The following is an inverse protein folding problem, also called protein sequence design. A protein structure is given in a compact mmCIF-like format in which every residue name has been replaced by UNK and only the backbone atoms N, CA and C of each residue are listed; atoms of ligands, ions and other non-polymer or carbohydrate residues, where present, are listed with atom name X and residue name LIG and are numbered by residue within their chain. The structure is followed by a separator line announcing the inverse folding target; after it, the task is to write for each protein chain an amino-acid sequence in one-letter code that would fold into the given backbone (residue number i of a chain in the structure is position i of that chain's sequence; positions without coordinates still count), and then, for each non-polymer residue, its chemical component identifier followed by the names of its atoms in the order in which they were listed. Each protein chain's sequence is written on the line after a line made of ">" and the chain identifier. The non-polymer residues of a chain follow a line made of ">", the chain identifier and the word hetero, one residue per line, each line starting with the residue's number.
data_IF_738957828040
#
_entry.id   IF_738957828040
#
_cell.length_a   1.000
_cell.length_b   1.000
_cell.length_c   1.000
_cell.angle_alpha   90.00
_cell.angle_beta   90.00
_cell.angle_gamma   90.00
#
_symmetry.space_group_name_H-M   'P 1'
#
loop_
_entity.id
_entity.type
_entity.pdbx_description
1 polymer ?
#
# COMPACT_ATOMS: atom_id res chain seq x y z
N UNK A 1 -8.69 -28.83 -3.50
CA UNK A 1 -8.35 -27.35 -2.65
C UNK A 1 -7.54 -26.93 -3.90
N UNK A 2 -7.28 -25.82 -4.51
CA UNK A 2 -6.60 -25.14 -5.30
C UNK A 2 -6.66 -23.56 -4.26
N UNK A 3 -6.05 -23.80 -2.97
CA UNK A 3 -5.25 -22.48 -2.52
C UNK A 3 -4.52 -22.17 -3.71
N UNK A 4 -4.17 -20.72 -3.84
CA UNK A 4 -3.39 -20.02 -4.77
C UNK A 4 -1.43 -20.31 -4.15
N UNK A 5 -0.99 -21.28 -4.63
CA UNK A 5 0.17 -21.33 -4.23
C UNK A 5 1.06 -20.08 -3.11
N UNK A 6 1.18 -19.29 -4.54
CA UNK A 6 1.78 -17.82 -3.97
C UNK A 6 1.43 -16.96 -2.54
N UNK A 7 -0.23 -17.48 -2.48
CA UNK A 7 -0.51 -16.79 -0.99
C UNK A 7 0.16 -18.00 -0.02
N UNK A 8 0.02 -19.25 0.04
CA UNK A 8 0.93 -20.01 1.04
C UNK A 8 2.47 -19.55 0.90
N UNK A 9 3.28 -19.50 0.13
CA UNK A 9 4.84 -19.12 -0.17
C UNK A 9 4.80 -17.75 0.40
N UNK A 10 3.90 -16.75 0.09
CA UNK A 10 4.16 -15.25 1.05
C UNK A 10 3.69 -15.71 2.32
N UNK A 11 3.06 -16.57 2.93
CA UNK A 11 2.59 -16.51 4.32
C UNK A 11 3.89 -17.65 5.26
N UNK A 12 4.47 -18.44 4.18
CA UNK A 12 5.43 -19.15 4.94
C UNK A 12 6.78 -18.14 5.02
N UNK A 13 7.28 -17.35 4.27
CA UNK A 13 7.70 -16.58 3.86
C UNK A 13 8.22 -14.93 5.21
N UNK A 14 6.51 -14.78 5.70
CA UNK A 14 6.33 -14.11 6.67
C UNK A 14 6.06 -14.89 7.90
N UNK A 15 6.91 -16.46 8.06
CA UNK A 15 7.02 -16.87 9.17
C UNK A 15 5.25 -17.60 9.70
N UNK A 16 4.10 -17.82 8.99
CA UNK A 16 3.35 -17.90 9.46
C UNK A 16 2.69 -19.08 8.26
N UNK A 17 1.86 -20.01 9.29
CA UNK A 17 1.45 -21.76 9.17
C UNK A 17 0.10 -21.15 8.61
N UNK A 18 -0.70 -22.10 7.65
CA UNK A 18 -2.04 -22.19 7.18
C UNK A 18 -2.84 -22.91 8.28
N UNK A 19 -3.31 -22.53 9.08
CA UNK A 19 -4.40 -23.38 10.45
C UNK A 19 -5.71 -23.77 9.38
N UNK A 20 -5.50 -24.83 9.02
CA UNK A 20 -6.49 -25.01 8.64
C UNK A 20 -8.05 -25.55 9.61
N UNK A 21 -9.39 -25.56 9.45
CA UNK A 21 -10.66 -25.83 9.63
C UNK A 21 -10.94 -27.19 10.24
N UNK A 22 -10.78 -27.47 11.59
CA UNK A 22 -11.70 -29.08 12.17
C UNK A 22 -12.64 -29.40 11.38
N UNK A 23 -13.74 -28.44 11.14
CA UNK A 23 -14.76 -28.91 10.02
C UNK A 23 -14.83 -28.61 8.46
N UNK A 24 -14.25 -29.66 8.47
CA UNK A 24 -13.63 -29.12 6.83
C UNK A 24 -14.99 -28.69 6.14
N UNK A 25 -15.45 -27.94 4.66
CA UNK A 25 -16.13 -27.36 4.15
C UNK A 25 -15.84 -26.00 3.44
N UNK A 26 -16.70 -25.75 3.05
CA UNK A 26 -16.09 -23.95 2.32
C UNK A 26 -16.62 -23.22 3.06
N UNK A 27 -16.25 -22.09 2.99
CA UNK A 27 -15.86 -20.80 3.59
C UNK A 27 -16.78 -20.36 3.03
N UNK A 28 -17.08 -20.10 1.40
CA UNK A 28 -18.09 -19.18 1.36
C UNK A 28 -18.96 -19.86 0.42
N UNK A 29 -20.52 -19.65 0.02
CA UNK A 29 -21.48 -20.42 -0.56
C UNK A 29 -22.18 -19.40 -1.15
N UNK A 30 -22.03 -19.17 -2.59
CA UNK A 30 -22.84 -18.14 -3.24
C UNK A 30 -24.86 -18.19 -3.11
N UNK A 31 -25.38 -17.20 -2.87
CA UNK A 31 -26.94 -17.08 -2.47
C UNK A 31 -27.55 -17.42 -3.94
N UNK A 32 -26.56 -17.05 -4.99
CA UNK A 32 -27.44 -17.19 -6.47
C UNK A 32 -27.35 -18.56 -7.04
N UNK A 33 -25.91 -19.07 -6.73
CA UNK A 33 -26.33 -20.91 -7.02
C UNK A 33 -25.59 -21.43 -5.65
N UNK A 34 -26.67 -22.29 -5.09
CA UNK A 34 -25.94 -23.18 -4.40
C UNK A 34 -24.37 -24.21 -4.45
N UNK A 35 -24.09 -24.36 -6.00
CA UNK A 35 -23.66 -25.71 -6.52
C UNK A 35 -22.25 -24.66 -6.28
N UNK A 36 -22.01 -23.13 -6.36
CA UNK A 36 -20.87 -22.65 -6.91
C UNK A 36 -20.47 -22.36 -4.60
N UNK A 37 -19.51 -23.03 -4.29
CA UNK A 37 -19.00 -23.15 -2.93
C UNK A 37 -17.41 -22.85 -3.18
N UNK A 38 -16.62 -22.45 -2.49
CA UNK A 38 -15.17 -22.02 -2.20
C UNK A 38 -14.63 -21.93 -1.32
N UNK A 39 -12.83 -22.20 -0.85
CA UNK A 39 -12.73 -21.98 0.55
C UNK A 39 -11.81 -20.43 0.38
N UNK A 40 -12.06 -19.39 0.56
CA UNK A 40 -11.50 -18.48 0.02
C UNK A 40 -11.05 -17.33 1.49
N UNK A 41 -11.60 -17.91 2.23
CA UNK A 41 -11.47 -16.98 4.00
C UNK A 41 -10.65 -18.35 4.50
N UNK A 42 -8.98 -17.71 4.70
CA UNK A 42 -8.42 -18.63 5.44
C UNK A 42 -7.57 -17.84 6.84
N UNK A 43 -7.01 -18.88 7.19
CA UNK A 43 -6.28 -18.19 8.72
C UNK A 43 -5.02 -19.01 9.17
N UNK A 44 -4.22 -18.01 9.08
CA UNK A 44 -2.52 -17.72 9.02
C UNK A 44 -2.07 -17.81 10.18
N UNK A 45 -1.81 -19.03 11.18
CA UNK A 45 -1.14 -18.46 12.59
C UNK A 45 0.53 -18.65 12.49
N UNK A 46 1.16 -18.49 14.00
CA UNK A 46 2.56 -19.47 13.80
C UNK A 46 2.17 -20.10 13.79
N UNK A 47 3.61 -21.11 13.20
CA UNK A 47 3.77 -22.67 13.65
C UNK A 47 3.45 -23.34 14.85
N UNK A 48 3.76 -22.24 15.15
CA UNK A 48 3.94 -22.64 17.36
C UNK A 48 2.28 -23.01 17.74
N UNK A 49 1.52 -22.07 16.98
CA UNK A 49 0.35 -22.05 17.36
C UNK A 49 -0.82 -22.75 16.25
N UNK A 50 -0.52 -23.34 15.57
CA UNK A 50 -0.90 -23.73 14.33
C UNK A 50 -1.86 -25.03 14.87
N UNK A 51 -1.43 -25.78 15.78
CA UNK A 51 -2.16 -27.03 16.62
C UNK A 51 -2.95 -26.58 17.35
N UNK A 52 -2.87 -25.75 18.02
CA UNK A 52 -3.87 -24.75 19.28
C UNK A 52 -5.17 -24.66 18.59
N UNK A 53 -4.50 -22.73 17.70
CA UNK A 53 -5.41 -22.49 17.32
C UNK A 53 -6.82 -22.56 17.03
N UNK A 54 -7.49 -24.45 16.86
CA UNK A 54 -8.42 -24.86 17.19
C UNK A 54 -9.28 -23.91 16.07
N UNK A 55 -8.84 -23.87 14.29
CA UNK A 55 -10.04 -23.26 13.86
C UNK A 55 -11.40 -23.82 13.55
N UNK A 56 -12.50 -23.38 13.35
CA UNK A 56 -13.52 -24.06 12.88
C UNK A 56 -14.05 -22.81 12.27
N UNK A 57 -15.18 -23.36 11.37
CA UNK A 57 -16.40 -22.70 10.55
C UNK A 57 -17.60 -22.97 11.47
N UNK A 58 -18.39 -21.49 11.92
CA UNK A 58 -18.78 -21.40 12.99
C UNK A 58 -20.44 -20.99 11.97
N UNK A 59 -20.57 -22.45 11.24
CA UNK A 59 -22.01 -22.28 10.40
C UNK A 59 -23.40 -22.02 10.98
N UNK A 60 -23.47 -21.70 12.44
CA UNK A 60 -24.67 -21.20 13.28
C UNK A 60 -24.41 -20.15 13.50
N UNK A 61 -23.20 -19.24 12.92
CA UNK A 61 -23.42 -17.54 13.28
C UNK A 61 -23.45 -17.09 11.69
N UNK A 62 -23.32 -18.33 10.78
CA UNK A 62 -23.44 -17.20 9.34
C UNK A 62 -24.58 -16.70 8.84
N UNK A 63 -25.92 -16.77 9.68
CA UNK A 63 -26.34 -15.70 9.95
C UNK A 63 -27.40 -15.71 8.11
N UNK A 64 -27.24 -14.27 7.29
CA UNK A 64 -27.85 -14.18 5.59
C UNK A 64 -26.55 -13.63 5.28
N UNK A 65 -25.35 -13.93 5.62
CA UNK A 65 -24.15 -14.09 4.92
C UNK A 65 -23.70 -15.29 3.87
N UNK A 66 -23.26 -14.81 2.88
CA UNK A 66 -22.61 -15.95 2.09
C UNK A 66 -21.49 -16.56 2.71
N UNK A 67 -20.63 -16.00 3.24
CA UNK A 67 -19.51 -16.40 4.19
C UNK A 67 -19.53 -16.60 5.08
N UNK A 68 -19.33 -18.07 5.48
CA UNK A 68 -19.42 -19.01 7.07
C UNK A 68 -17.83 -18.27 7.79
N UNK A 69 -18.44 -17.30 8.58
CA UNK A 69 -17.66 -17.29 9.52
C UNK A 69 -16.36 -18.08 10.38
N UNK A 70 -15.29 -17.76 10.22
CA UNK A 70 -13.79 -18.73 10.96
C UNK A 70 -13.80 -18.13 12.36
N UNK A 71 -14.17 -19.12 13.51
CA UNK A 71 -13.81 -18.78 14.78
C UNK A 71 -12.24 -19.66 15.41
N UNK A 72 -11.69 -18.67 16.04
CA UNK A 72 -10.11 -19.50 16.10
C UNK A 72 -10.11 -19.36 17.97
N UNK A 73 -9.31 -19.66 18.13
CA UNK A 73 -8.89 -19.85 19.67
C UNK A 73 -7.50 -19.54 19.70
N UNK A 74 -6.78 -18.64 20.17
CA UNK A 74 -5.12 -18.23 20.09
C UNK A 74 -4.93 -17.93 21.25
N UNK A 75 -4.04 -18.97 22.49
CA UNK A 75 -3.84 -18.62 23.73
C UNK A 75 -3.07 -17.75 24.06
N UNK A 76 -3.11 -16.67 24.66
CA UNK A 76 -2.48 -15.43 25.02
C UNK A 76 -1.56 -15.88 25.95
N UNK A 77 -0.31 -15.52 24.84
CA UNK A 77 0.99 -15.98 25.74
C UNK A 77 1.04 -14.55 26.31
N UNK A 78 1.90 -14.94 27.28
CA UNK A 78 2.25 -13.69 28.81
C UNK A 78 3.87 -13.27 27.90
N UNK A 79 3.95 -13.72 27.35
CA UNK A 79 5.09 -13.21 26.28
C UNK A 79 5.03 -13.04 24.68
N UNK A 80 4.34 -11.73 24.67
CA UNK A 80 4.59 -11.55 22.81
C UNK A 80 5.45 -11.14 22.39
N UNK A 81 6.21 -12.40 21.39
CA UNK A 81 6.93 -11.76 20.75
C UNK A 81 7.21 -10.61 20.21
N UNK A 82 8.27 -9.67 20.71
CA UNK A 82 8.52 -8.15 20.73
C UNK A 82 8.95 -7.95 19.29
N UNK A 83 8.07 -7.17 18.25
CA UNK A 83 7.78 -7.56 16.88
C UNK A 83 9.36 -6.33 16.27
N UNK A 84 10.35 -6.40 15.91
CA UNK A 84 11.19 -6.20 15.53
C UNK A 84 11.22 -5.47 14.42
N UNK A 85 11.16 -4.68 14.41
CA UNK A 85 11.51 -3.35 13.23
C UNK A 85 13.13 -2.92 12.63
N UNK A 86 13.04 -2.58 11.54
CA UNK A 86 14.46 -1.96 11.39
C UNK A 86 13.82 -0.08 10.79
N UNK A 87 15.00 0.86 11.67
CA UNK A 87 14.78 2.34 10.86
C UNK A 87 15.92 2.62 10.25
N UNK A 88 15.77 3.99 9.28
CA UNK A 88 17.34 4.44 9.35
C UNK A 88 16.59 6.12 9.50
N UNK A 89 17.05 6.57 10.80
CA UNK A 89 17.10 7.81 11.22
C UNK A 89 16.97 8.87 10.08
N UNK A 90 16.06 9.95 9.27
CA UNK A 90 16.04 10.97 8.55
C UNK A 90 17.42 11.87 8.72
N UNK A 91 17.87 12.19 8.05
CA UNK A 91 19.22 13.12 7.80
C UNK A 91 20.47 12.70 9.17
N UNK A 92 20.58 11.51 9.44
CA UNK A 92 21.47 11.07 10.15
C UNK A 92 22.77 10.64 9.67
N UNK A 93 24.09 10.55 10.34
CA UNK A 93 25.18 10.29 9.37
C UNK A 93 25.27 8.76 8.89
N UNK A 94 24.05 7.76 9.43
CA UNK A 94 24.09 6.62 8.84
C UNK A 94 23.46 6.45 7.92
N UNK A 95 22.08 7.61 7.22
CA UNK A 95 21.67 8.06 6.06
C UNK A 95 22.59 8.10 4.85
N UNK A 96 23.63 8.90 5.25
CA UNK A 96 24.16 8.94 4.18
C UNK A 96 25.37 8.12 3.91
N UNK A 97 25.79 7.41 4.99
CA UNK A 97 26.38 6.13 4.90
C UNK A 97 26.02 4.99 3.98
N UNK A 98 24.32 5.07 4.08
CA UNK A 98 23.39 4.10 3.48
C UNK A 98 23.55 4.37 1.95
N UNK A 99 23.01 5.70 1.24
CA UNK A 99 22.86 6.17 0.16
C UNK A 99 24.55 6.27 -0.41
N UNK A 100 25.88 6.02 -0.03
CA UNK A 100 27.23 5.84 -0.51
C UNK A 100 27.30 4.40 -0.76
N UNK A 101 27.39 3.66 0.19
CA UNK A 101 27.32 2.37 -0.39
C UNK A 101 26.52 2.06 -1.25
N UNK A 102 25.05 2.38 -1.16
CA UNK A 102 24.32 2.13 -2.31
C UNK A 102 24.95 2.71 -3.92
N UNK A 103 25.36 4.20 -3.99
CA UNK A 103 26.28 4.33 -5.08
C UNK A 103 27.16 3.27 -5.59
N UNK A 104 27.81 3.12 -4.34
CA UNK A 104 29.53 2.32 -5.09
C UNK A 104 29.39 0.72 -5.43
N UNK A 105 27.99 0.11 -4.43
CA UNK A 105 27.80 -1.35 -4.90
C UNK A 105 26.85 -1.62 -6.30
N UNK A 106 26.18 -0.47 -6.72
CA UNK A 106 25.41 -0.85 -8.18
C UNK A 106 26.23 0.68 -9.14
N UNK A 107 27.31 0.88 -8.60
CA UNK A 107 28.68 1.30 -9.54
C UNK A 107 29.22 0.43 -10.41
N UNK A 108 29.01 -0.67 -10.15
CA UNK A 108 29.91 -2.36 -10.48
C UNK A 108 28.72 -2.48 -11.87
N UNK A 109 27.41 -1.85 -11.65
CA UNK A 109 26.91 -2.66 -13.00
C UNK A 109 26.93 -1.50 -14.20
N UNK A 110 27.46 -0.22 -13.95
CA UNK A 110 28.15 1.07 -14.70
C UNK A 110 28.47 0.31 -16.05
N UNK A 111 27.90 0.93 -17.42
CA UNK A 111 27.99 0.45 -18.37
C UNK A 111 27.50 -1.21 -19.19
N UNK A 112 26.78 -1.80 -18.13
CA UNK A 112 25.96 -3.25 -18.57
C UNK A 112 24.87 -2.58 -19.14
N UNK A 113 24.08 -3.13 -19.91
CA UNK A 113 23.34 -3.30 -20.88
C UNK A 113 22.87 -4.39 -21.08
N UNK A 114 21.52 -4.90 -20.12
CA UNK A 114 20.65 -5.98 -20.50
C UNK A 114 19.92 -6.28 -21.67
N UNK A 115 20.04 -7.07 -22.33
CA UNK A 115 19.25 -7.48 -24.01
C UNK A 115 18.42 -8.68 -23.32
N UNK A 116 18.12 -9.63 -22.50
CA UNK A 116 17.59 -10.53 -22.38
C UNK A 116 16.83 -10.52 -21.06
N UNK A 117 15.86 -11.23 -20.83
CA UNK A 117 14.87 -11.53 -19.10
C UNK A 117 15.67 -11.87 -18.54
N UNK A 118 16.80 -13.01 -18.69
CA UNK A 118 17.80 -13.31 -17.82
C UNK A 118 18.47 -12.20 -17.26
N UNK A 119 19.32 -11.40 -17.79
CA UNK A 119 20.38 -10.09 -17.93
C UNK A 119 19.30 -9.56 -17.22
N UNK A 120 18.38 -8.78 -17.37
CA UNK A 120 17.17 -7.82 -16.68
C UNK A 120 16.93 -8.53 -14.94
N UNK A 121 16.31 -9.53 -14.79
CA UNK A 121 16.42 -10.46 -14.17
C UNK A 121 17.65 -10.45 -12.76
N UNK A 122 18.79 -10.75 -13.48
CA UNK A 122 20.37 -10.56 -12.67
C UNK A 122 20.11 -9.19 -12.40
N UNK A 123 20.62 -8.41 -12.91
CA UNK A 123 20.37 -6.77 -12.98
C UNK A 123 19.76 -5.95 -11.68
N UNK A 124 18.22 -6.63 -11.82
CA UNK A 124 17.94 -6.17 -10.60
C UNK A 124 17.95 -6.77 -9.82
N UNK A 125 17.95 -8.29 -9.59
CA UNK A 125 18.19 -8.85 -8.57
C UNK A 125 19.98 -8.47 -7.74
N UNK A 126 20.32 -8.09 -8.56
CA UNK A 126 21.91 -7.38 -7.80
C UNK A 126 21.53 -5.97 -7.47
N UNK A 127 20.71 -5.18 -7.81
CA UNK A 127 20.28 -3.49 -7.28
C UNK A 127 19.28 -4.31 -6.17
N UNK A 128 18.55 -4.89 -6.12
CA UNK A 128 17.71 -5.18 -4.55
C UNK A 128 18.74 -5.62 -3.70
N UNK A 129 19.93 -6.90 -3.88
CA UNK A 129 20.95 -7.01 -3.06
C UNK A 129 21.29 -5.69 -2.40
N UNK A 130 21.97 -4.72 -3.60
CA UNK A 130 22.99 -3.47 -3.09
C UNK A 130 21.90 -2.84 -1.83
N UNK A 131 20.41 -2.97 -2.19
CA UNK A 131 19.61 -2.29 -1.63
C UNK A 131 19.39 -2.38 -0.17
N UNK A 132 19.13 -4.02 -0.39
CA UNK A 132 19.31 -4.69 1.43
C UNK A 132 20.36 -5.13 1.65
N UNK A 133 21.19 -5.36 1.90
CA UNK A 133 22.47 -5.02 1.73
C UNK A 133 22.95 -3.80 2.89
N UNK A 134 22.99 -2.85 2.37
CA UNK A 134 22.94 -1.71 2.87
C UNK A 134 21.87 -1.09 4.17
N UNK A 135 20.48 -1.38 3.99
CA UNK A 135 19.76 -1.01 4.79
C UNK A 135 20.09 -1.53 6.21
N UNK A 136 20.60 -3.26 5.81
CA UNK A 136 20.76 -4.10 6.65
C UNK A 136 22.48 -3.96 7.75
N UNK A 137 22.97 -2.96 7.22
CA UNK A 137 24.33 -2.60 7.47
C UNK A 137 23.94 -1.33 8.41
N UNK A 138 22.89 -0.21 8.15
CA UNK A 138 23.03 1.17 8.25
C UNK A 138 21.96 1.20 9.25
N UNK A 139 20.52 0.84 9.12
CA UNK A 139 19.66 0.88 9.88
C UNK A 139 19.35 0.12 11.08
N UNK A 140 19.04 0.49 12.00
CA UNK A 140 18.84 0.01 13.75
C UNK A 140 17.34 -0.73 13.80
N UNK A 141 17.92 -1.74 14.47
CA UNK A 141 16.86 -2.71 15.15
C UNK A 141 15.92 -1.99 16.31
N UNK A 142 14.58 -1.10 15.89
CA UNK A 142 14.01 -0.64 16.95
C UNK A 142 12.61 -1.93 17.10
N UNK A 143 12.41 -2.48 18.58
CA UNK A 143 11.41 -3.18 19.09
C UNK A 143 9.99 -2.94 19.38
N UNK A 144 9.32 -2.77 18.55
CA UNK A 144 7.66 -2.48 18.72
C UNK A 144 7.18 -3.00 20.36
N UNK A 145 7.12 -2.28 20.70
CA UNK A 145 6.63 -2.59 22.33
C UNK A 145 5.47 -1.58 22.80
N UNK A 146 4.83 -1.76 24.10
CA UNK A 146 3.93 -1.14 24.20
C UNK A 146 4.41 0.81 25.02
N UNK A 147 5.53 0.32 25.20
CA UNK A 147 6.66 1.42 25.69
C UNK A 147 7.26 2.14 24.85
N UNK A 148 7.29 2.15 23.61
CA UNK A 148 7.87 2.71 22.71
C UNK A 148 7.15 3.86 22.03
N UNK A 149 6.60 4.45 22.80
CA UNK A 149 5.27 5.13 22.29
C UNK A 149 5.91 6.99 22.51
N UNK A 150 5.81 7.55 21.46
CA UNK A 150 6.35 8.99 21.61
C UNK A 150 5.54 9.94 23.09
N UNK A 151 4.15 9.08 23.10
CA UNK A 151 3.61 10.20 24.39
C UNK A 151 4.08 9.63 25.50
N UNK A 152 5.26 8.71 25.93
CA UNK A 152 5.11 7.49 26.96
C UNK A 152 6.41 8.43 27.72
N UNK A 153 6.18 9.22 28.74
CA UNK A 153 6.98 9.76 30.08
C UNK A 153 7.25 9.23 31.09
N UNK A 154 7.94 9.91 31.78
CA UNK A 154 8.69 9.50 32.94
C UNK A 154 7.60 9.06 34.04
N UNK A 155 6.37 10.00 33.86
CA UNK A 155 4.95 9.26 34.81
C UNK A 155 4.64 8.27 34.45
N UNK A 156 4.51 8.07 33.07
CA UNK A 156 4.00 6.36 33.06
C UNK A 156 4.91 5.70 32.98
N UNK A 157 6.44 5.71 33.39
CA UNK A 157 7.41 4.72 33.67
C UNK A 157 7.26 4.64 35.25
N UNK A 158 7.06 5.66 36.21
CA UNK A 158 6.69 5.63 37.55
C UNK A 158 5.59 4.94 38.02
N UNK A 159 4.00 4.77 37.50
CA UNK A 159 3.18 4.67 37.51
C UNK A 159 2.64 3.17 37.51
N UNK A 160 3.85 2.52 36.42
CA UNK A 160 4.11 1.67 35.76
C UNK A 160 4.62 0.30 36.83
N UNK A 161 5.95 1.08 37.34
CA UNK A 161 6.73 0.44 38.56
C UNK A 161 6.07 -0.06 39.50
N UNK A 162 4.67 1.45 39.79
CA UNK A 162 3.86 1.29 41.27
C UNK A 162 2.84 0.17 40.85
N UNK A 163 2.55 -0.06 39.96
CA UNK A 163 1.53 -1.13 39.53
C UNK A 163 1.98 -2.52 39.58
N UNK A 164 3.67 -2.89 39.02
CA UNK A 164 3.86 -3.86 39.18
C UNK A 164 4.32 -3.92 40.86
N UNK A 165 5.16 -3.18 41.63
CA UNK A 165 5.53 -3.67 42.67
C UNK A 165 4.39 -4.08 43.80
N UNK A 166 2.93 -3.32 43.72
CA UNK A 166 2.11 -3.60 44.42
C UNK A 166 0.68 -4.70 43.94
N UNK A 167 0.56 -4.25 42.47
CA UNK A 167 -0.42 -5.36 41.86
C UNK A 167 -1.89 -4.42 42.51
N UNK A 168 -2.32 -3.78 42.85
CA UNK A 168 -3.75 -3.62 43.11
C UNK A 168 -4.53 -2.46 41.89
N UNK A 169 -5.57 -3.04 42.80
CA UNK A 169 -6.17 -2.74 41.10
C UNK A 169 -6.34 -0.93 41.50
N UNK A 170 -6.24 -0.31 42.06
CA UNK A 170 -6.11 1.11 42.53
C UNK A 170 -4.55 1.53 41.49
N UNK A 171 -3.40 0.76 41.44
CA UNK A 171 -2.49 1.39 41.17
C UNK A 171 -2.77 0.85 39.40
N UNK A 172 -3.36 0.49 39.31
CA UNK A 172 -3.77 0.02 38.06
C UNK A 172 -4.44 0.97 37.18
N UNK A 173 -5.62 1.45 38.45
CA UNK A 173 -6.39 2.80 37.78
C UNK A 173 -6.10 4.17 37.66
N UNK A 174 -4.22 4.27 38.13
CA UNK A 174 -3.78 4.88 38.30
C UNK A 174 -2.61 4.94 37.24
N UNK A 175 -2.20 4.19 36.86
CA UNK A 175 -1.30 3.98 35.68
C UNK A 175 -2.12 4.03 34.60
N UNK A 176 -3.17 3.90 34.31
CA UNK A 176 -4.19 3.61 33.14
C UNK A 176 -4.33 5.38 33.06
N UNK A 177 -4.80 6.27 33.80
CA UNK A 177 -5.01 7.25 34.05
C UNK A 177 -3.77 8.46 33.39
N UNK A 178 -2.59 8.06 34.10
CA UNK A 178 -0.75 8.37 33.55
C UNK A 178 -0.48 8.12 32.08
N UNK A 179 -1.15 6.80 31.50
CA UNK A 179 -0.90 6.77 30.48
C UNK A 179 -2.15 7.64 29.70
N UNK A 180 -3.20 8.00 29.83
CA UNK A 180 -4.35 8.58 29.66
C UNK A 180 -3.70 9.94 28.93
N UNK A 181 -3.64 10.61 29.78
CA UNK A 181 -2.95 12.04 30.44
C UNK A 181 -1.75 12.22 28.90
N UNK A 182 -0.67 11.32 29.48
CA UNK A 182 0.00 11.61 28.22
C UNK A 182 -0.22 11.75 27.15
N UNK A 183 -1.02 10.58 26.66
CA UNK A 183 -1.35 10.63 25.48
C UNK A 183 -2.34 11.51 24.63
N UNK A 184 -3.19 12.17 25.69
CA UNK A 184 -3.83 13.38 25.74
C UNK A 184 -2.81 14.45 25.26
N UNK A 185 -2.10 14.61 26.14
CA UNK A 185 -1.23 16.05 26.41
C UNK A 185 -0.50 16.26 24.59
N UNK A 186 0.05 14.64 24.20
CA UNK A 186 0.99 14.56 23.04
C UNK A 186 0.34 14.47 21.87
N UNK A 187 -0.93 13.98 21.51
CA UNK A 187 -2.10 14.06 20.44
C UNK A 187 -2.15 15.60 20.37
N UNK A 188 -3.21 16.19 21.44
CA UNK A 188 -3.33 17.63 21.08
C UNK A 188 -2.63 18.65 21.12
N UNK A 189 -0.70 18.58 21.82
CA UNK A 189 0.24 19.31 20.48
C UNK A 189 0.07 19.11 19.66
N UNK A 190 0.23 17.67 19.12
CA UNK A 190 0.41 17.51 17.51
C UNK A 190 -0.77 17.69 16.65
N UNK A 191 -1.91 17.99 17.15
CA UNK A 191 -3.13 18.56 16.59
C UNK A 191 -2.96 20.09 16.32
N UNK A 192 -2.58 20.67 17.25
CA UNK A 192 -2.03 22.23 17.65
C UNK A 192 -0.71 22.55 16.35
N UNK A 193 0.23 21.84 16.20
CA UNK A 193 1.42 22.13 15.77
C UNK A 193 0.40 22.00 14.10
N UNK A 194 -0.40 20.79 13.67
CA UNK A 194 -0.67 20.32 12.63
C UNK A 194 -1.37 21.61 12.56
N UNK A 195 -2.95 22.03 12.93
CA UNK A 195 -3.42 23.58 12.96
C UNK A 195 -2.57 24.78 13.06
N UNK A 196 -1.70 24.84 13.48
CA UNK A 196 -0.95 26.12 13.59
C UNK A 196 -0.20 26.29 12.05
N UNK A 197 0.68 25.02 12.21
CA UNK A 197 1.84 24.64 11.18
C UNK A 197 1.05 24.91 9.75
N UNK A 198 0.18 23.88 9.77
CA UNK A 198 -0.24 23.45 8.49
C UNK A 198 -1.75 24.03 8.64
N UNK A 199 -2.50 24.57 7.05
CA UNK A 199 -3.82 24.26 6.74
C UNK A 199 -4.53 23.03 7.43
N UNK A 200 -5.78 23.45 8.14
CA UNK A 200 -6.26 22.06 8.31
C UNK A 200 -6.40 21.27 7.66
N UNK A 201 -6.00 19.85 7.67
CA UNK A 201 -5.66 18.74 6.35
C UNK A 201 -7.30 19.07 6.05
N UNK A 202 -8.56 19.34 5.81
CA UNK A 202 -9.69 19.57 5.75
C UNK A 202 -9.87 21.13 4.90
N UNK A 203 -9.08 21.89 5.39
CA UNK A 203 -8.95 23.48 4.82
C UNK A 203 -8.21 23.00 3.44
N UNK A 204 -7.71 22.28 3.66
CA UNK A 204 -6.58 22.33 1.77
C UNK A 204 -7.27 21.98 0.85
N UNK A 205 -8.24 21.21 1.69
CA UNK A 205 -9.18 20.77 0.21
C UNK A 205 -10.33 21.26 -0.94
N UNK A 206 -9.87 21.27 -1.94
CA UNK A 206 -11.46 22.56 -2.32
C UNK A 206 -12.90 21.27 -2.97
N UNK A 207 -12.67 20.37 -2.35
CA UNK A 207 -14.31 19.61 -2.17
C UNK A 207 -14.90 20.45 -0.38
N UNK A 208 -13.92 20.40 0.40
CA UNK A 208 -14.29 21.37 1.95
C UNK A 208 -14.99 23.02 1.37
N UNK A 209 -14.53 23.14 0.57
CA UNK A 209 -14.82 24.81 0.22
C UNK A 209 -16.32 24.89 -0.30
N UNK A 210 -16.81 25.92 -0.24
CA UNK A 210 -18.02 26.28 -0.71
C UNK A 210 -18.36 26.00 -2.10
N UNK A 211 -18.93 25.37 -2.66
CA UNK A 211 -18.80 24.86 -3.90
C UNK A 211 -19.85 25.94 -4.61
N UNK A 212 -19.05 26.94 -5.45
CA UNK A 212 -20.02 28.10 -6.41
C UNK A 212 -20.46 26.97 -7.11
N UNK A 213 -21.77 26.70 -7.39
CA UNK A 213 -22.63 26.33 -8.61
C UNK A 213 -22.49 27.29 -9.52
N UNK A 214 -21.99 26.73 -10.68
CA UNK A 214 -21.58 27.30 -11.78
C UNK A 214 -23.21 27.87 -12.26
N UNK A 215 -23.56 29.35 -12.85
CA UNK A 215 -24.76 29.19 -13.54
C UNK A 215 -25.28 28.71 -14.19
N UNK A 216 -26.56 27.38 -13.74
CA UNK A 216 -27.01 27.03 -14.61
C UNK A 216 -27.85 27.88 -15.97
N UNK A 217 -27.51 27.73 -17.28
CA UNK A 217 -28.05 27.88 -17.90
C UNK A 217 -29.09 26.65 -18.11
N UNK A 218 -30.10 27.09 -18.80
CA UNK A 218 -30.93 26.25 -19.21
C UNK A 218 -31.18 25.94 -20.36
N UNK A 219 -30.86 24.10 -20.53
CA UNK A 219 -30.60 23.34 -21.25
C UNK A 219 -31.39 23.69 -22.69
N UNK A 220 -30.24 23.85 -23.77
CA UNK A 220 -31.31 24.31 -25.31
C UNK A 220 -30.61 23.37 -26.26
N UNK A 221 -32.01 23.10 -26.69
CA UNK A 221 -32.08 22.80 -27.95
C UNK A 221 -32.17 23.19 -29.22
N UNK A 222 -31.31 23.21 -30.60
CA UNK A 222 -31.68 23.72 -31.49
C UNK A 222 -31.94 25.34 -31.31
N UNK A 223 -31.04 25.76 -30.28
CA UNK A 223 -31.09 27.23 -29.94
C UNK A 223 -32.91 27.40 -29.26
N UNK A 224 -32.95 26.79 -28.66
CA UNK A 224 -34.35 26.82 -27.86
C UNK A 224 -34.45 26.47 -26.36
N UNK A 225 -34.64 27.18 -25.70
CA UNK A 225 -34.56 26.62 -24.40
C UNK A 225 -35.37 25.98 -23.78
N UNK A 226 -35.14 24.28 -23.34
CA UNK A 226 -36.07 23.45 -22.78
C UNK A 226 -36.84 23.39 -21.71
N UNK A 227 -37.79 24.16 -21.69
CA UNK A 227 -38.51 24.33 -20.24
C UNK A 227 -39.67 23.45 -19.93
N UNK A 228 -39.92 22.45 -20.33
CA UNK A 228 -40.54 21.07 -19.96
C UNK A 228 -39.99 20.25 -20.31
N UNK A 229 -40.44 19.04 -19.45
CA UNK A 229 -39.81 17.65 -19.17
C UNK A 229 -40.22 17.08 -20.05
N UNK A 230 -41.02 17.00 -21.13
CA UNK A 230 -40.62 16.58 -22.64
C UNK A 230 -40.12 17.03 -23.52
N UNK A 231 -40.00 17.90 -23.85
CA UNK A 231 -38.87 19.19 -24.71
C UNK A 231 -37.06 18.51 -23.93
N UNK A 232 -36.91 18.49 -22.88
CA UNK A 232 -35.85 17.99 -22.43
C UNK A 232 -35.05 16.24 -22.25
N UNK A 233 -36.19 15.51 -22.60
CA UNK A 233 -36.28 14.13 -22.45
C UNK A 233 -36.09 14.06 -24.19
N UNK A 234 -36.67 14.68 -25.16
CA UNK A 234 -36.63 14.79 -26.63
C UNK A 234 -35.03 15.28 -26.97
N UNK A 235 -34.92 16.50 -26.31
CA UNK A 235 -33.53 16.92 -26.51
C UNK A 235 -32.24 16.07 -26.04
N UNK A 236 -32.36 15.07 -25.04
CA UNK A 236 -31.57 14.41 -24.58
C UNK A 236 -31.50 13.45 -25.02
N UNK A 237 -32.82 12.82 -25.35
CA UNK A 237 -32.34 11.29 -26.28
C UNK A 237 -31.94 11.21 -27.61
N UNK A 238 -32.54 12.82 -27.95
CA UNK A 238 -32.06 12.73 -29.98
C UNK A 238 -30.48 12.83 -29.51
N UNK A 239 -30.03 14.05 -28.94
CA UNK A 239 -28.55 13.98 -28.78
C UNK A 239 -28.06 12.73 -28.63
N UNK A 240 -28.16 11.99 -27.70
CA UNK A 240 -26.82 10.76 -27.30
C UNK A 240 -27.79 9.58 -27.47
N UNK A 241 -28.97 9.82 -28.62
CA UNK A 241 -29.30 8.50 -29.47
C UNK A 241 -29.59 8.74 -30.72
N UNK A 242 -28.77 9.59 -31.07
CA UNK A 242 -28.93 10.43 -32.77
C UNK A 242 -28.35 9.19 -33.90
N UNK A 243 -27.83 8.21 -33.56
CA UNK A 243 -27.27 7.02 -34.05
C UNK A 243 -27.82 6.03 -33.58
N UNK A 244 -28.86 5.25 -32.51
CA UNK A 244 -28.76 4.18 -31.87
C UNK A 244 -29.85 3.34 -33.19
N UNK A 245 -30.04 3.98 -34.28
CA UNK A 245 -30.71 3.04 -35.13
C UNK A 245 -30.09 3.17 -36.77
N UNK A 246 -28.46 3.74 -36.13
CA UNK A 246 -27.35 3.18 -37.45
C UNK A 246 -27.22 2.23 -37.67
N UNK A 247 -27.15 1.36 -38.76
CA UNK A 247 -25.85 0.13 -38.67
C UNK A 247 -24.96 0.67 -38.60
N UNK A 248 -23.91 0.40 -37.71
CA UNK A 248 -22.42 0.56 -38.17
C UNK A 248 -21.92 -0.22 -38.98
N UNK A 249 -21.24 0.39 -39.53
CA UNK A 249 -20.98 -0.11 -40.74
C UNK A 249 -19.17 0.15 -40.55
N UNK A 250 -18.81 -1.88 -40.28
CA UNK A 250 -17.41 -2.06 -39.74
C UNK A 250 -16.75 -2.26 -40.86
N UNK A 251 -17.17 -1.96 -42.27
CA UNK A 251 -15.92 -2.52 -43.14
C UNK A 251 -15.09 -1.10 -43.45
N UNK A 252 -15.71 -0.54 -42.73
CA UNK A 252 -14.30 1.07 -42.10
C UNK A 252 -13.02 0.66 -41.81
N UNK A 253 -13.51 -0.51 -40.80
CA UNK A 253 -12.28 -1.01 -40.31
C UNK A 253 -11.50 -1.86 -41.30
N UNK A 254 -11.68 -2.28 -42.47
CA UNK A 254 -10.91 -3.04 -43.50
C UNK A 254 -10.25 -2.21 -44.38
N UNK A 255 -10.99 -0.92 -44.70
CA UNK A 255 -9.85 0.43 -45.39
C UNK A 255 -9.29 0.99 -44.25
N UNK A 256 -8.81 0.83 -43.64
CA UNK A 256 -7.65 1.39 -42.37
C UNK A 256 -6.67 0.75 -42.63
N UNK A 257 -5.67 1.35 -43.37
CA UNK A 257 -4.12 1.39 -43.83
C UNK A 257 -3.96 0.34 -42.27
N UNK A 258 -3.03 -0.87 -42.07
CA UNK A 258 -2.17 -0.89 -40.84
C UNK A 258 -1.02 0.34 -41.13
N UNK A 259 -1.18 0.73 -39.86
CA UNK A 259 0.02 1.67 -38.92
C UNK A 259 1.03 0.94 -39.04
N UNK A 260 2.53 1.76 -39.75
CA UNK A 260 3.70 1.10 -39.58
C UNK A 260 4.06 1.01 -37.88
N UNK A 261 4.26 -0.17 -37.71
CA UNK A 261 5.05 -0.73 -36.59
C UNK A 261 6.08 0.39 -35.90
N UNK A 262 5.57 0.85 -34.71
CA UNK A 262 6.39 2.20 -34.41
C UNK A 262 7.18 1.32 -33.40
N UNK A 263 8.45 1.74 -33.12
CA UNK A 263 9.30 0.90 -32.30
C UNK A 263 9.37 1.93 -30.90
N UNK A 264 9.52 1.16 -29.70
CA UNK A 264 9.06 1.85 -28.38
C UNK A 264 10.21 2.70 -28.52
N UNK A 265 10.35 4.08 -27.82
CA UNK A 265 11.24 4.92 -27.51
C UNK A 265 12.26 3.96 -26.55
N UNK A 266 13.56 4.36 -26.43
CA UNK A 266 14.19 4.07 -25.25
C UNK A 266 13.41 4.98 -24.16
N UNK A 267 13.67 4.98 -22.65
CA UNK A 267 13.60 5.72 -21.69
C UNK A 267 14.91 6.35 -21.81
N UNK A 268 14.76 8.26 -21.39
CA UNK A 268 15.66 9.14 -21.86
C UNK A 268 15.85 9.92 -20.00
N UNK A 269 17.03 9.97 -19.90
CA UNK A 269 17.73 10.87 -18.54
C UNK A 269 16.13 11.70 -18.04
N UNK A 270 15.44 12.43 -19.23
CA UNK A 270 14.81 13.44 -18.82
C UNK A 270 13.66 13.14 -18.21
N UNK A 271 12.88 12.03 -18.85
CA UNK A 271 11.89 11.40 -18.69
C UNK A 271 12.20 11.00 -16.84
N UNK A 272 13.45 10.24 -16.85
CA UNK A 272 13.52 9.28 -15.29
C UNK A 272 13.76 10.86 -14.48
N UNK A 273 14.19 12.18 -14.70
CA UNK A 273 14.15 13.21 -13.31
C UNK A 273 12.87 13.46 -13.39
N UNK A 274 11.90 13.76 -14.63
CA UNK A 274 10.86 14.61 -14.46
C UNK A 274 9.99 13.41 -13.65
N UNK A 275 9.80 12.06 -13.75
CA UNK A 275 8.98 11.05 -12.74
C UNK A 275 9.95 11.46 -11.37
N UNK A 276 10.53 11.63 -11.23
CA UNK A 276 11.32 11.21 -9.83
C UNK A 276 10.56 12.32 -9.22
N UNK A 277 10.65 13.72 -9.93
CA UNK A 277 10.53 15.50 -9.03
C UNK A 277 9.08 15.41 -9.37
N UNK A 278 8.19 14.42 -9.84
CA UNK A 278 6.76 14.71 -9.62
C UNK A 278 6.24 13.41 -8.39
N UNK A 279 7.64 13.16 -8.03
CA UNK A 279 6.88 12.23 -6.78
C UNK A 279 7.41 12.98 -5.48
N UNK A 280 6.55 12.91 -4.37
CA UNK A 280 6.81 13.62 -3.12
C UNK A 280 8.04 12.81 -2.09
N UNK A 281 8.90 13.64 -1.66
CA UNK A 281 9.73 13.02 -1.15
C UNK A 281 9.52 12.68 0.70
N UNK A 282 8.30 12.91 0.44
CA UNK A 282 7.78 12.83 2.40
C UNK A 282 6.58 11.60 1.79
N UNK A 283 6.32 11.01 1.20
CA UNK A 283 5.69 9.84 0.91
C UNK A 283 5.64 9.00 1.92
N UNK A 284 4.78 8.04 2.40
CA UNK A 284 5.07 6.83 2.68
C UNK A 284 6.40 5.76 1.98
N UNK A 285 7.16 5.43 3.04
CA UNK A 285 8.20 4.42 2.26
C UNK A 285 7.07 3.16 1.45
N UNK A 286 8.12 2.59 0.61
CA UNK A 286 7.66 1.21 -0.28
C UNK A 286 7.97 0.23 0.90
N UNK A 287 7.39 -1.11 0.96
CA UNK A 287 7.21 -2.44 1.49
C UNK A 287 9.04 -2.68 1.91
N UNK A 288 9.67 -2.19 0.78
CA UNK A 288 11.43 -1.90 0.67
C UNK A 288 12.22 -1.10 1.72
N UNK A 289 11.19 -0.01 2.06
CA UNK A 289 11.56 1.08 3.24
C UNK A 289 12.45 2.12 2.87
N UNK A 290 12.37 2.34 1.32
CA UNK A 290 13.06 2.52 0.59
C UNK A 290 11.87 4.47 0.53
N UNK A 291 12.53 5.25 0.50
CA UNK A 291 11.49 6.46 0.09
C UNK A 291 12.02 7.14 -0.86
N UNK A 292 11.46 8.02 -1.80
CA UNK A 292 11.44 8.86 -3.14
C UNK A 292 12.41 9.68 -2.80
N UNK A 293 12.72 10.14 -1.14
CA UNK A 293 14.11 10.95 -0.88
C UNK A 293 15.31 10.14 -1.24
N UNK A 294 15.50 9.09 -1.14
CA UNK A 294 16.66 8.15 -0.97
C UNK A 294 16.67 8.42 -2.78
N UNK A 295 16.02 7.70 -3.21
CA UNK A 295 15.86 7.40 -4.74
C UNK A 295 16.04 9.03 -5.58
N UNK A 296 15.97 10.30 -5.07
CA UNK A 296 16.21 11.52 -5.28
C UNK A 296 17.76 11.52 -5.25
N UNK A 297 18.03 11.35 -4.23
CA UNK A 297 19.55 11.47 -3.80
C UNK A 297 20.42 10.17 -4.49
N UNK A 298 20.36 9.08 -4.53
CA UNK A 298 21.05 8.04 -5.69
C UNK A 298 21.00 8.75 -6.80
N UNK A 299 20.08 8.90 -7.38
CA UNK A 299 19.68 9.20 -8.70
C UNK A 299 20.19 10.78 -9.17
N UNK A 300 20.43 11.44 -8.27
CA UNK A 300 20.93 12.66 -8.54
C UNK A 300 22.45 12.58 -9.25
N UNK A 301 23.16 11.19 -8.90
CA UNK A 301 24.32 10.89 -9.33
C UNK A 301 24.02 10.38 -11.19
N UNK A 302 24.73 11.22 -12.14
CA UNK A 302 24.22 10.56 -13.50
C UNK A 302 24.46 9.50 -13.64
N UNK A 303 25.65 9.04 -13.34
CA UNK A 303 26.35 7.37 -13.62
C UNK A 303 24.79 6.27 -12.93
N UNK A 304 24.39 6.72 -11.56
CA UNK A 304 23.38 5.57 -11.16
C UNK A 304 22.18 6.17 -11.91
N UNK A 305 21.99 6.83 -12.34
CA UNK A 305 20.52 7.29 -13.50
C UNK A 305 20.72 6.34 -14.77
N UNK A 306 22.07 6.20 -15.15
CA UNK A 306 21.93 5.30 -16.33
C UNK A 306 21.86 3.95 -16.15
N UNK A 307 22.61 3.71 -15.05
CA UNK A 307 21.89 2.37 -14.68
C UNK A 307 20.96 1.93 -14.86
N UNK A 308 19.90 3.21 -13.80
CA UNK A 308 18.15 2.73 -14.25
C UNK A 308 17.39 2.79 -15.38
N UNK A 309 18.39 3.31 -16.40
CA UNK A 309 17.70 3.51 -17.32
C UNK A 309 17.91 2.59 -18.35
N UNK A 310 19.49 2.03 -17.92
CA UNK A 310 19.72 0.68 -19.02
C UNK A 310 18.77 -0.62 -18.77
N UNK A 311 18.80 -0.39 -17.33
CA UNK A 311 17.59 -1.79 -16.48
C UNK A 311 16.31 -1.46 -17.65
N UNK A 312 15.46 -0.34 -17.48
CA UNK A 312 14.43 0.09 -18.11
C UNK A 312 14.51 -0.12 -19.48
N UNK A 313 15.07 0.10 -20.22
CA UNK A 313 15.30 -0.32 -21.78
C UNK A 313 15.61 -1.43 -21.85
N UNK A 314 16.50 -2.64 -20.88
CA UNK A 314 16.40 -4.14 -20.95
C UNK A 314 14.89 -4.43 -20.76
N UNK A 315 13.93 -4.05 -19.86
CA UNK A 315 12.78 -4.66 -19.61
C UNK A 315 11.98 -4.33 -21.19
N UNK A 316 12.09 -2.84 -21.75
CA UNK A 316 10.97 -3.02 -23.65
C UNK A 316 11.96 -3.72 -24.62
N UNK A 317 13.06 -4.08 -24.33
CA UNK A 317 13.58 -4.78 -25.30
C UNK A 317 13.72 -6.28 -25.00
N UNK A 318 13.17 -6.90 -23.97
CA UNK A 318 12.90 -8.37 -23.49
C UNK A 318 11.51 -8.95 -23.78
N UNK A 319 10.75 -7.93 -23.97
CA UNK A 319 9.24 -7.67 -24.02
C UNK A 319 8.86 -7.82 -22.20
N UNK A 320 9.42 -7.81 -21.53
CA UNK A 320 8.67 -7.83 -20.27
C UNK A 320 7.39 -7.02 -19.52
#
# INVERSE_FOLDING_TARGET
>A
MHVHIGCLETAASLGLEYAGPENYGPTYISRANQNIRSVIDLVFVSPTDTLSACVKRAVEHQGRSDHIPLSAVIPLRHTVPKVKGRTLEPFSDEEKEFVTDIVLDIGDLSGYRPTTAEEVERMTSAIADAFSAAWKKHSTEYTVGPNLREYWNDECTKALEEYWQEMMADNHKAFRSAVKAAKCEFFDERIEEVATMNKRPWDLMEWVKERKNPPCEAIQFEGRPCHKLDDLWDALHSTYNAASDRPVDTSILDELADEPERPWPEFSQLELRQALEACLSRSAPGPDHITWRHLKQILALPECGEIIIALANGCVASEY
#
